data_IF_056099608784
#
_entry.id   IF_056099608784
#
_cell.length_a   1.000
_cell.length_b   1.000
_cell.length_c   1.000
_cell.angle_alpha   90.00
_cell.angle_beta   90.00
_cell.angle_gamma   90.00
#
_symmetry.space_group_name_H-M   'P 1'
#
loop_
_entity.id
_entity.type
_entity.pdbx_description
1 polymer ?
#
# COMPACT_ATOMS: atom_id res chain seq x y z
N UNK A 1 -16.93 -2.20 -23.97
CA UNK A 1 -16.25 -1.52 -22.61
C UNK A 1 -16.75 -0.04 -22.06
N UNK A 2 -16.42 1.12 -23.43
CA UNK A 2 -17.45 2.13 -22.45
C UNK A 2 -18.00 2.97 -21.97
N UNK A 3 -19.23 1.69 -22.26
CA UNK A 3 -20.91 1.52 -21.83
C UNK A 3 -20.83 1.27 -20.45
N UNK A 4 -19.74 0.23 -20.04
CA UNK A 4 -19.35 -0.30 -18.85
C UNK A 4 -18.49 0.61 -18.10
N UNK A 5 -17.84 1.48 -18.35
CA UNK A 5 -17.40 2.06 -17.35
C UNK A 5 -17.96 3.21 -17.48
N UNK A 6 -18.46 3.70 -18.01
CA UNK A 6 -19.19 4.82 -18.06
C UNK A 6 -20.18 4.74 -16.82
N UNK A 7 -20.93 3.63 -16.93
CA UNK A 7 -22.20 3.15 -15.78
C UNK A 7 -21.33 2.59 -14.21
N UNK A 8 -20.43 2.19 -14.01
CA UNK A 8 -19.49 1.94 -12.85
C UNK A 8 -19.15 3.52 -12.14
N UNK A 9 -19.02 4.52 -13.08
CA UNK A 9 -18.29 5.83 -12.71
C UNK A 9 -19.60 6.34 -12.35
N UNK A 10 -20.57 6.45 -12.55
CA UNK A 10 -22.26 6.96 -12.62
C UNK A 10 -22.63 7.25 -10.81
N UNK A 11 -22.65 8.27 -10.57
CA UNK A 11 -22.84 8.18 -9.01
C UNK A 11 -24.56 9.31 -9.31
N UNK A 12 -25.74 8.81 -8.35
CA UNK A 12 -26.81 9.70 -8.30
C UNK A 12 -26.38 10.13 -6.35
N UNK A 13 -26.68 11.34 -6.82
CA UNK A 13 -26.49 12.36 -5.55
C UNK A 13 -28.15 13.20 -5.22
N UNK A 14 -29.15 12.59 -4.29
CA UNK A 14 -29.86 14.06 -4.31
C UNK A 14 -30.83 13.56 -5.64
N UNK A 15 -30.90 12.70 -6.30
CA UNK A 15 -31.72 12.63 -7.71
C UNK A 15 -31.20 13.06 -9.12
N UNK A 16 -29.89 13.64 -8.73
CA UNK A 16 -28.81 13.95 -10.02
C UNK A 16 -27.96 12.63 -10.31
N UNK A 17 -27.99 12.53 -11.80
CA UNK A 17 -27.26 11.56 -12.01
C UNK A 17 -25.89 12.74 -12.37
N UNK A 18 -24.44 12.28 -12.04
CA UNK A 18 -23.36 12.58 -12.23
C UNK A 18 -22.51 11.84 -12.71
N UNK A 19 -21.70 11.98 -13.86
CA UNK A 19 -20.76 11.04 -14.74
C UNK A 19 -19.39 11.93 -14.77
N UNK A 20 -18.54 11.79 -13.79
CA UNK A 20 -16.91 12.03 -14.42
C UNK A 20 -15.94 11.36 -14.36
N UNK A 21 -16.21 11.04 -16.03
CA UNK A 21 -15.05 9.80 -16.28
C UNK A 21 -13.72 10.14 -16.22
N UNK A 22 -13.26 11.34 -16.22
CA UNK A 22 -11.57 12.54 -15.86
C UNK A 22 -11.43 11.82 -14.54
N UNK A 23 -11.80 12.37 -13.82
CA UNK A 23 -11.76 11.54 -12.26
C UNK A 23 -11.91 9.98 -11.75
N UNK A 24 -12.35 9.45 -12.49
CA UNK A 24 -12.96 7.84 -11.50
C UNK A 24 -12.33 6.96 -12.40
N UNK A 25 -12.46 7.23 -13.95
CA UNK A 25 -12.05 6.24 -14.71
C UNK A 25 -10.52 6.07 -15.01
N UNK A 26 -10.10 5.92 -14.68
CA UNK A 26 -8.33 5.59 -15.18
C UNK A 26 -8.27 4.74 -16.04
N UNK A 27 -7.58 4.78 -17.02
CA UNK A 27 -7.10 4.17 -18.20
C UNK A 27 -5.44 3.71 -18.37
N UNK A 28 -5.42 2.46 -17.77
CA UNK A 28 -4.06 2.20 -17.98
C UNK A 28 -3.61 1.27 -18.76
N UNK A 29 -2.90 1.53 -19.79
CA UNK A 29 -1.86 0.89 -20.87
C UNK A 29 -1.05 -0.50 -20.33
N UNK A 30 -1.08 -1.85 -20.66
CA UNK A 30 -0.81 -2.77 -20.27
C UNK A 30 0.00 -3.37 -21.53
N UNK A 31 1.65 -2.93 -21.75
CA UNK A 31 1.83 -3.95 -23.07
C UNK A 31 1.81 -5.65 -22.75
N UNK A 32 1.90 -6.28 -23.78
CA UNK A 32 2.23 -7.58 -24.40
C UNK A 32 0.61 -8.71 -24.57
N UNK A 33 -0.67 -7.73 -23.96
CA UNK A 33 -1.47 -8.32 -24.59
C UNK A 33 -2.43 -7.76 -25.73
N UNK A 34 -3.42 -8.39 -26.16
CA UNK A 34 -4.20 -7.71 -27.50
C UNK A 34 -5.16 -7.11 -26.91
N UNK A 35 -6.01 -6.02 -27.65
CA UNK A 35 -6.96 -5.20 -27.45
C UNK A 35 -8.11 -5.95 -27.13
N UNK A 36 -8.29 -7.39 -27.29
CA UNK A 36 -9.90 -8.35 -26.95
C UNK A 36 -9.35 -8.29 -25.26
N UNK A 37 -8.09 -8.73 -25.12
CA UNK A 37 -7.63 -8.91 -23.53
C UNK A 37 -8.14 -7.70 -23.12
N UNK A 38 -8.33 -6.27 -23.06
CA UNK A 38 -8.55 -5.06 -22.36
C UNK A 38 -9.97 -5.40 -21.85
N UNK A 39 -9.89 -4.92 -20.58
CA UNK A 39 -11.17 -4.94 -19.41
C UNK A 39 -11.70 -3.35 -18.63
N UNK A 40 -12.96 -4.16 -18.10
CA UNK A 40 -13.62 -2.53 -17.16
C UNK A 40 -12.93 -3.40 -15.79
N UNK A 41 -12.69 -2.68 -14.83
CA UNK A 41 -12.65 -3.36 -13.51
C UNK A 41 -13.57 -2.26 -12.89
N UNK A 42 -14.42 -3.01 -11.90
CA UNK A 42 -15.16 -2.64 -10.99
C UNK A 42 -14.19 -2.67 -9.71
N UNK A 43 -13.01 -1.74 -9.34
CA UNK A 43 -12.22 -1.40 -8.74
C UNK A 43 -10.99 -0.54 -8.88
N UNK A 44 -9.63 -1.00 -8.15
CA UNK A 44 -8.50 0.06 -8.02
C UNK A 44 -7.75 -1.12 -8.87
N UNK A 45 -6.77 -0.97 -9.57
CA UNK A 45 -5.68 -1.48 -10.04
C UNK A 45 -4.44 -0.47 -9.92
N UNK A 46 -3.73 -1.31 -8.54
CA UNK A 46 -2.08 -0.94 -8.32
C UNK A 46 -0.74 -1.37 -9.36
N UNK A 47 -0.57 -0.57 -9.58
CA UNK A 47 1.23 -0.68 -10.42
C UNK A 47 2.33 -1.41 -9.30
N UNK A 48 2.01 -2.25 -8.43
CA UNK A 48 2.66 -2.65 -7.31
C UNK A 48 2.52 -4.80 -7.26
N UNK A 49 3.26 -5.54 -6.95
CA UNK A 49 3.96 -6.68 -6.89
C UNK A 49 3.76 -6.63 -5.10
N UNK A 50 3.69 -8.07 -4.81
CA UNK A 50 3.79 -8.41 -3.53
C UNK A 50 5.05 -8.37 -2.96
N UNK A 51 6.05 -8.19 -1.75
CA UNK A 51 6.64 -7.65 -1.52
C UNK A 51 7.58 -9.16 -1.04
N UNK A 52 7.13 -10.19 -0.85
CA UNK A 52 7.69 -11.44 -0.99
C UNK A 52 6.72 -12.52 -1.76
N UNK A 53 7.77 -13.69 -2.49
CA UNK A 53 7.07 -14.44 -3.00
C UNK A 53 6.05 -15.86 -2.73
N UNK A 54 6.41 -16.08 -0.89
CA UNK A 54 5.73 -16.46 -0.39
C UNK A 54 3.98 -16.25 0.13
N UNK A 55 4.00 -14.64 -0.07
CA UNK A 55 2.44 -14.04 -0.07
C UNK A 55 1.99 -14.26 -0.87
N UNK A 56 0.26 -14.75 -0.66
CA UNK A 56 -0.58 -15.27 -1.62
C UNK A 56 -0.90 -14.03 -2.36
N UNK A 57 -1.10 -13.87 -3.67
CA UNK A 57 -1.48 -13.24 -4.95
C UNK A 57 -2.85 -13.04 -5.17
N UNK A 58 -3.59 -14.25 -4.62
CA UNK A 58 -4.76 -14.07 -4.50
C UNK A 58 -5.57 -13.79 -3.09
N UNK A 59 -6.61 -13.25 -2.89
CA UNK A 59 -7.31 -13.41 -1.63
C UNK A 59 -8.67 -12.94 -1.58
N UNK A 60 -9.68 -13.79 -1.79
CA UNK A 60 -10.90 -13.66 -1.77
C UNK A 60 -11.61 -13.20 -0.45
N UNK A 61 -12.59 -11.95 -0.50
CA UNK A 61 -13.03 -10.98 0.86
C UNK A 61 -11.95 -11.14 0.98
N UNK A 62 -11.17 -10.35 1.46
CA UNK A 62 -10.00 -9.62 2.15
C UNK A 62 -10.50 -8.46 3.31
N UNK A 63 -9.92 -8.48 4.06
CA UNK A 63 -10.05 -7.44 5.31
C UNK A 63 -8.62 -7.01 5.12
N UNK A 64 -9.31 -5.62 4.44
CA UNK A 64 -7.68 -4.78 4.11
C UNK A 64 -7.56 -3.48 5.43
N UNK A 65 -6.26 -3.60 5.36
CA UNK A 65 -5.42 -2.25 6.10
C UNK A 65 -4.58 -1.45 5.12
N UNK A 66 -5.06 -0.14 5.27
CA UNK A 66 -4.28 0.68 4.61
C UNK A 66 -3.73 1.52 5.52
N UNK A 67 -2.21 2.03 5.54
CA UNK A 67 -1.42 2.85 6.33
C UNK A 67 -0.99 3.32 5.08
N UNK A 68 -1.22 5.08 6.08
CA UNK A 68 -0.29 6.18 5.62
C UNK A 68 0.56 6.44 6.36
N UNK A 69 1.75 5.37 6.88
CA UNK A 69 2.85 5.16 7.50
C UNK A 69 3.83 4.38 6.52
N UNK A 70 5.35 4.81 7.34
CA UNK A 70 6.02 3.75 6.68
C UNK A 70 6.59 2.92 7.70
N UNK A 71 6.17 1.84 7.23
CA UNK A 71 6.58 0.68 8.35
C UNK A 71 8.43 0.16 8.69
N UNK A 72 8.89 1.69 8.64
CA UNK A 72 10.51 1.64 8.68
C UNK A 72 10.71 2.61 10.30
N UNK A 73 11.89 2.35 11.00
CA UNK A 73 12.42 2.89 11.64
C UNK A 73 13.11 4.09 11.46
N UNK A 74 11.94 5.33 11.15
CA UNK A 74 13.00 6.29 10.94
C UNK A 74 13.65 6.93 12.53
N UNK A 75 15.07 7.28 12.49
CA UNK A 75 15.58 7.79 13.39
C UNK A 75 15.24 9.19 13.35
N UNK A 76 14.45 9.31 14.92
CA UNK A 76 13.67 11.01 15.23
C UNK A 76 15.20 12.16 15.03
N UNK A 77 14.49 13.42 14.51
CA UNK A 77 15.74 14.37 14.58
C UNK A 77 16.55 14.81 15.53
N UNK A 78 15.65 14.35 17.29
CA UNK A 78 16.10 14.61 18.37
C UNK A 78 17.81 13.37 18.84
N UNK A 79 17.69 12.47 17.75
CA UNK A 79 19.35 11.64 18.61
C UNK A 79 20.23 11.88 17.38
N UNK A 80 20.54 12.93 16.51
CA UNK A 80 21.28 13.47 15.70
C UNK A 80 22.33 13.81 16.49
N UNK A 81 21.66 14.50 17.69
CA UNK A 81 23.13 14.69 19.21
C UNK A 81 23.34 13.95 20.19
N UNK A 82 23.17 12.66 19.65
CA UNK A 82 23.32 11.73 21.32
C UNK A 82 24.43 11.67 19.99
N UNK A 83 26.03 12.33 20.79
CA UNK A 83 27.03 11.78 20.76
C UNK A 83 27.45 9.94 20.93
N UNK A 84 27.59 9.33 20.17
CA UNK A 84 27.57 7.75 20.76
C UNK A 84 28.94 8.08 21.34
N UNK A 85 29.01 7.42 22.51
CA UNK A 85 30.29 7.78 23.27
C UNK A 85 30.51 6.53 24.14
N UNK A 86 29.83 4.98 22.91
CA UNK A 86 31.05 3.86 23.36
C UNK A 86 29.38 2.91 22.47
N UNK A 87 30.14 1.11 22.83
CA UNK A 87 29.51 0.08 22.10
C UNK A 87 28.33 0.03 22.85
N UNK A 88 28.09 0.38 24.04
CA UNK A 88 26.65 0.27 24.74
C UNK A 88 25.56 0.71 24.09
N UNK A 89 25.58 2.21 23.66
CA UNK A 89 25.08 3.00 23.38
C UNK A 89 24.03 2.28 21.91
N UNK A 90 25.19 1.94 20.99
CA UNK A 90 24.50 1.52 19.85
C UNK A 90 23.48 0.14 19.96
N UNK A 91 23.96 -0.67 21.04
CA UNK A 91 23.37 -2.16 21.05
C UNK A 91 21.63 -2.05 21.76
N UNK A 92 21.91 -0.53 22.38
CA UNK A 92 20.70 0.22 23.19
C UNK A 92 19.84 0.13 22.08
N UNK A 93 20.33 1.33 20.80
CA UNK A 93 19.47 1.46 19.98
C UNK A 93 18.95 0.95 19.23
N UNK A 94 19.25 -0.09 18.74
CA UNK A 94 19.31 -1.50 17.76
C UNK A 94 18.15 -2.57 18.91
N UNK A 95 18.11 -2.11 20.08
CA UNK A 95 17.01 -3.17 20.90
C UNK A 95 15.82 -1.98 20.58
N UNK A 96 16.04 -0.86 20.56
CA UNK A 96 14.81 0.18 20.86
C UNK A 96 13.87 0.06 18.97
N UNK A 97 14.80 0.05 17.64
CA UNK A 97 14.44 -0.30 16.75
C UNK A 97 13.80 -1.60 16.82
N UNK A 98 14.17 -3.01 16.87
CA UNK A 98 13.55 -4.24 17.20
C UNK A 98 12.23 -3.82 18.07
N UNK A 99 12.16 -3.12 19.53
CA UNK A 99 11.07 -3.15 20.09
C UNK A 99 10.08 -2.53 19.18
N UNK A 100 10.55 -1.42 18.49
CA UNK A 100 9.42 -0.35 18.01
C UNK A 100 8.55 -0.82 16.65
N UNK A 101 9.58 -2.10 16.16
CA UNK A 101 9.36 -2.63 14.96
C UNK A 101 8.29 -4.00 15.10
N UNK A 102 8.72 -4.56 16.79
CA UNK A 102 7.88 -5.51 16.61
C UNK A 102 6.70 -4.89 16.98
N UNK A 103 6.25 -3.85 17.73
CA UNK A 103 5.19 -3.25 18.22
C UNK A 103 4.46 -2.99 17.01
N UNK A 104 4.92 -2.49 16.35
CA UNK A 104 3.99 -2.16 14.86
C UNK A 104 3.09 -3.10 14.43
N UNK A 105 4.44 -4.28 13.99
CA UNK A 105 3.61 -5.86 13.43
C UNK A 105 2.52 -6.31 14.83
N UNK A 106 2.86 -5.98 15.75
CA UNK A 106 1.44 -6.82 16.91
C UNK A 106 0.23 -6.09 16.76
N UNK A 107 0.67 -4.59 16.69
CA UNK A 107 -0.58 -3.62 16.60
C UNK A 107 -1.48 -4.33 14.86
N UNK A 108 -0.31 -4.65 14.14
CA UNK A 108 -1.11 -4.84 12.67
C UNK A 108 -1.74 -5.89 12.78
N UNK A 109 -0.95 -7.32 13.16
CA UNK A 109 -1.57 -8.16 13.73
C UNK A 109 -2.60 -8.49 14.37
N UNK A 110 -3.03 -7.34 15.36
CA UNK A 110 -4.27 -7.68 16.49
C UNK A 110 -5.60 -6.67 15.77
N UNK A 111 -5.47 -6.59 14.20
CA UNK A 111 -6.83 -6.24 13.58
C UNK A 111 -6.73 -7.37 12.56
N UNK A 112 -5.93 -8.15 12.28
CA UNK A 112 -5.95 -9.68 11.48
C UNK A 112 -6.39 -9.14 10.28
N UNK A 113 -5.71 -8.40 9.38
CA UNK A 113 -5.55 -7.99 7.54
C UNK A 113 -5.06 -9.40 7.32
N UNK A 114 -6.21 -9.78 6.14
CA UNK A 114 -5.37 -10.48 5.18
C UNK A 114 -4.57 -9.81 4.04
N UNK A 115 -4.96 -8.41 3.86
CA UNK A 115 -4.05 -7.40 2.75
C UNK A 115 -3.39 -5.75 3.76
N UNK A 116 -2.26 -5.74 3.50
CA UNK A 116 -1.47 -4.86 3.82
C UNK A 116 -1.44 -4.04 2.88
N UNK A 117 -1.39 -2.71 3.05
CA UNK A 117 -1.33 -1.98 1.69
C UNK A 117 -0.44 -0.24 2.86
N UNK A 118 0.57 -0.23 2.44
CA UNK A 118 1.22 1.18 2.80
C UNK A 118 1.92 2.16 1.66
N UNK A 119 1.99 3.06 1.86
CA UNK A 119 2.08 4.24 1.10
C UNK A 119 3.66 4.18 0.71
N UNK A 120 4.85 3.51 1.52
CA UNK A 120 6.54 3.19 0.92
C UNK A 120 6.13 2.04 1.23
N UNK A 121 6.21 0.82 0.32
CA UNK A 121 7.03 -0.16 0.90
C UNK A 121 8.71 -0.04 0.01
N UNK A 122 9.44 -1.11 0.84
CA UNK A 122 10.47 -0.80 0.72
C UNK A 122 11.30 -0.95 -0.47
N UNK A 123 11.83 0.13 -0.58
CA UNK A 123 13.01 0.81 -1.41
C UNK A 123 14.21 0.09 -1.59
N UNK A 124 14.02 -1.21 -0.78
CA UNK A 124 15.18 -2.08 -1.80
C UNK A 124 15.33 -1.95 -2.93
N UNK A 125 16.11 -1.75 -3.52
CA UNK A 125 16.98 -1.74 -5.31
C UNK A 125 16.14 -0.52 -6.09
N UNK A 126 16.74 0.56 -5.97
CA UNK A 126 16.99 1.21 -7.39
C UNK A 126 18.45 1.03 -7.11
N UNK A 127 18.84 0.20 -8.09
CA UNK A 127 20.40 0.32 -8.46
C UNK A 127 20.65 -0.35 -10.00
#
# INVERSE_FOLDING_TARGET
MALKAVRTCMVETNGRREIDIKRYAKVEKVPGGSLEDSRVLDGIMLNKDVVHPRMNRRIENPRMLLLDCNLEFKKGESQTNIELSGEMDFNKILQLEEEYIKKMCDDIIAFKPDLVITEKGDSGEDK
#
